data_IF_914742949103
#
_entry.id   IF_914742949103
#
_cell.length_a   1.000
_cell.length_b   1.000
_cell.length_c   1.000
_cell.angle_alpha   90.00
_cell.angle_beta   90.00
_cell.angle_gamma   90.00
#
_symmetry.space_group_name_H-M   'P 1'
#
loop_
_entity.id
_entity.type
_entity.pdbx_description
1 polymer ?
#
# COMPACT_ATOMS: atom_id res chain seq x y z
N UNK A 1 3.95 -11.47 -39.26
CA UNK A 1 4.41 -10.36 -38.42
C UNK A 1 3.79 -9.93 -37.23
N UNK A 2 3.48 -10.42 -36.18
CA UNK A 2 2.91 -10.51 -34.85
C UNK A 2 3.24 -9.20 -34.32
N UNK A 3 2.36 -8.47 -34.42
CA UNK A 3 2.54 -7.73 -33.43
C UNK A 3 1.78 -7.76 -31.93
N UNK A 4 2.63 -8.10 -30.73
CA UNK A 4 1.77 -8.25 -29.76
C UNK A 4 2.31 -6.72 -29.48
N UNK A 5 0.63 -6.38 -28.84
CA UNK A 5 0.45 -5.29 -28.37
C UNK A 5 0.28 -5.49 -26.98
N UNK A 6 1.50 -4.90 -25.94
CA UNK A 6 2.16 -4.81 -24.51
C UNK A 6 0.88 -4.35 -23.72
N UNK A 7 -0.17 -5.63 -23.56
CA UNK A 7 -1.09 -4.97 -22.38
C UNK A 7 -0.33 -4.31 -21.28
N UNK A 8 -0.21 -3.38 -21.03
CA UNK A 8 0.12 -2.33 -20.02
C UNK A 8 -1.20 -2.74 -18.79
N UNK A 9 -0.43 -3.71 -17.92
CA UNK A 9 -1.70 -3.83 -16.69
C UNK A 9 -1.95 -2.34 -15.83
N UNK A 10 -2.89 -2.17 -15.52
CA UNK A 10 -3.71 -1.04 -14.58
C UNK A 10 -3.16 -1.33 -13.31
N UNK A 11 -2.12 -2.52 -12.97
CA UNK A 11 -1.36 -2.58 -11.67
C UNK A 11 -0.42 -2.23 -11.18
N UNK A 12 -0.07 -1.41 -12.54
CA UNK A 12 1.48 -0.96 -12.22
C UNK A 12 1.48 0.89 -11.96
N UNK A 13 0.35 1.27 -12.22
CA UNK A 13 0.08 2.58 -11.70
C UNK A 13 -0.88 2.67 -9.82
N UNK A 14 -0.87 1.78 -9.26
CA UNK A 14 -1.61 1.72 -8.18
C UNK A 14 -0.03 1.62 -7.33
N UNK A 15 1.11 1.51 -7.86
CA UNK A 15 2.28 0.92 -6.87
C UNK A 15 2.67 2.63 -6.38
N UNK A 16 2.76 3.66 -7.40
CA UNK A 16 2.55 4.74 -6.58
C UNK A 16 1.71 5.52 -5.69
N UNK A 17 0.79 5.07 -5.74
CA UNK A 17 -0.67 5.23 -4.91
C UNK A 17 -0.38 4.65 -3.13
N UNK A 18 0.24 3.56 -3.49
CA UNK A 18 0.86 2.96 -1.96
C UNK A 18 2.38 3.22 -1.55
N UNK A 19 2.94 3.69 -2.57
CA UNK A 19 3.89 4.74 -2.15
C UNK A 19 3.72 6.07 -1.23
N UNK A 20 2.86 6.98 -2.01
CA UNK A 20 2.31 8.16 -1.33
C UNK A 20 1.24 7.54 -0.02
N UNK A 21 0.50 6.39 0.09
CA UNK A 21 0.20 6.23 1.07
C UNK A 21 1.10 5.48 2.15
N UNK A 22 2.08 5.36 2.06
CA UNK A 22 3.43 4.76 3.02
C UNK A 22 3.95 6.31 3.31
N UNK A 23 3.80 7.06 2.43
CA UNK A 23 4.71 8.81 2.43
C UNK A 23 3.66 9.22 3.74
N UNK A 24 2.30 8.87 3.71
CA UNK A 24 1.33 9.62 4.64
C UNK A 24 0.81 9.47 5.59
N UNK A 25 1.10 7.99 5.86
CA UNK A 25 1.15 7.41 7.63
C UNK A 25 2.03 7.37 7.88
N UNK A 26 3.42 7.36 7.67
CA UNK A 26 4.94 7.53 8.07
C UNK A 26 4.68 8.98 8.80
N UNK A 27 4.33 10.23 8.09
CA UNK A 27 3.94 11.52 8.08
C UNK A 27 2.82 11.42 9.32
N UNK A 28 1.84 10.60 9.15
CA UNK A 28 0.75 11.11 10.47
C UNK A 28 1.16 10.08 11.70
N UNK A 29 1.88 9.33 11.58
CA UNK A 29 2.78 9.18 12.85
C UNK A 29 3.73 9.82 13.53
N UNK A 30 4.27 10.48 12.77
CA UNK A 30 5.24 11.53 12.79
C UNK A 30 5.11 12.91 13.89
N UNK A 31 3.47 13.32 13.20
CA UNK A 31 2.80 14.53 13.39
C UNK A 31 2.63 14.06 15.08
N UNK A 32 1.84 12.84 15.12
CA UNK A 32 0.99 12.80 16.49
C UNK A 32 2.41 12.53 17.85
N UNK A 33 3.77 12.54 17.55
CA UNK A 33 4.55 12.21 18.70
C UNK A 33 5.26 13.89 18.51
N UNK A 34 4.90 14.54 17.85
CA UNK A 34 6.04 15.99 17.84
C UNK A 34 5.39 17.20 19.02
N UNK A 35 6.16 16.50 20.40
CA UNK A 35 6.49 17.48 21.30
C UNK A 35 7.36 18.73 20.74
N UNK A 36 7.35 20.11 21.10
CA UNK A 36 8.36 20.97 19.73
C UNK A 36 9.93 20.15 20.76
N UNK A 37 10.57 19.24 19.49
CA UNK A 37 11.83 19.09 19.13
C UNK A 37 12.28 20.13 18.39
N UNK A 38 13.35 20.61 18.75
CA UNK A 38 14.16 21.36 18.21
C UNK A 38 14.49 20.57 16.82
N UNK A 39 13.87 21.42 15.68
CA UNK A 39 14.57 20.81 13.78
C UNK A 39 15.72 20.21 14.23
N UNK A 40 15.95 19.07 13.54
CA UNK A 40 17.05 18.46 13.10
C UNK A 40 17.86 18.89 11.93
N UNK A 41 19.22 19.82 12.14
CA UNK A 41 19.81 19.98 10.98
C UNK A 41 20.08 19.01 9.96
N UNK A 42 19.66 19.49 8.63
CA UNK A 42 20.13 18.81 7.46
C UNK A 42 21.88 18.24 7.88
N UNK A 43 21.40 16.57 7.03
CA UNK A 43 22.78 16.16 6.91
C UNK A 43 23.00 15.94 5.82
N UNK A 44 24.18 16.02 5.08
CA UNK A 44 24.61 15.26 3.83
C UNK A 44 24.80 13.78 3.81
N UNK A 45 24.69 12.52 2.92
CA UNK A 45 24.97 11.22 2.96
C UNK A 45 26.62 10.99 3.82
N UNK A 46 27.29 11.44 3.90
CA UNK A 46 28.30 11.70 4.36
C UNK A 46 28.04 11.66 5.61
N UNK A 47 27.74 12.77 6.25
CA UNK A 47 27.72 13.12 7.55
C UNK A 47 26.60 12.00 7.91
N UNK A 48 25.85 11.43 7.74
CA UNK A 48 24.57 10.37 7.97
C UNK A 48 25.58 8.87 8.15
N UNK A 49 26.03 8.91 7.27
CA UNK A 49 27.42 7.95 7.56
C UNK A 49 28.08 7.69 8.62
N UNK A 50 29.06 9.13 8.92
CA UNK A 50 29.92 9.17 9.90
C UNK A 50 28.74 8.89 11.58
N UNK A 51 27.90 9.97 11.32
CA UNK A 51 27.21 9.51 12.78
C UNK A 51 26.77 8.56 12.94
N UNK A 52 26.52 7.02 11.91
CA UNK A 52 26.22 5.90 12.11
C UNK A 52 27.34 4.84 12.84
N UNK A 53 28.44 5.45 12.09
CA UNK A 53 29.44 4.69 12.45
C UNK A 53 30.23 5.48 13.76
N UNK A 54 30.26 6.58 13.95
CA UNK A 54 31.07 7.28 15.31
C UNK A 54 29.69 7.43 16.85
N UNK A 55 28.93 7.88 16.27
CA UNK A 55 27.82 7.99 17.69
C UNK A 55 26.75 6.68 17.34
N UNK A 56 26.76 6.13 16.77
CA UNK A 56 25.43 4.70 16.81
C UNK A 56 26.70 3.41 16.98
N UNK A 57 27.89 3.39 16.41
CA UNK A 57 28.69 1.79 16.18
C UNK A 57 27.79 1.28 15.42
N UNK A 58 27.27 1.48 14.65
CA UNK A 58 27.15 0.66 13.29
C UNK A 58 28.26 0.50 12.52
N UNK A 59 28.88 -1.05 12.03
CA UNK A 59 29.61 -1.34 11.11
C UNK A 59 29.34 -1.18 9.67
N UNK A 60 29.81 -0.19 8.57
CA UNK A 60 29.56 0.10 7.74
C UNK A 60 31.55 -0.64 6.77
N UNK A 61 31.18 -1.63 6.19
CA UNK A 61 32.08 -1.80 5.25
C UNK A 61 32.61 -1.12 4.27
N UNK A 62 31.29 -1.05 3.18
CA UNK A 62 31.97 -0.67 2.00
C UNK A 62 31.18 0.62 2.28
N UNK A 63 31.50 2.29 2.36
CA UNK A 63 31.00 3.71 2.28
C UNK A 63 30.37 4.16 1.57
N UNK A 64 30.94 3.79 0.21
CA UNK A 64 30.64 3.69 -1.42
C UNK A 64 28.77 2.79 -1.34
N UNK A 65 29.31 1.80 -1.09
CA UNK A 65 27.74 0.88 -0.79
C UNK A 65 26.72 1.65 -0.19
N UNK A 66 26.68 2.00 1.28
CA UNK A 66 25.87 3.01 1.97
C UNK A 66 25.84 4.20 1.38
N UNK A 67 26.53 5.27 1.04
CA UNK A 67 26.47 6.01 0.21
C UNK A 67 24.73 6.21 -1.05
N UNK A 68 25.21 5.44 -1.99
CA UNK A 68 24.36 4.79 -2.96
C UNK A 68 23.08 4.51 -2.59
N UNK A 69 22.86 3.66 -1.48
CA UNK A 69 22.12 2.79 -0.55
C UNK A 69 21.05 3.63 -0.02
N UNK A 70 21.45 5.01 0.33
CA UNK A 70 20.98 5.90 1.48
C UNK A 70 20.71 7.05 0.19
N UNK A 71 21.13 7.66 -0.98
CA UNK A 71 20.41 8.16 -2.31
C UNK A 71 19.39 7.62 -2.77
N UNK A 72 19.37 6.09 -2.95
CA UNK A 72 18.17 5.61 -3.43
C UNK A 72 16.76 5.49 -2.66
N UNK A 73 17.34 4.98 -1.37
CA UNK A 73 15.96 4.47 0.06
C UNK A 73 15.99 5.93 1.03
N UNK A 74 16.60 6.48 0.91
CA UNK A 74 16.92 7.85 2.60
C UNK A 74 16.75 6.88 3.44
N UNK A 75 17.74 8.50 4.50
CA UNK A 75 17.90 7.76 5.55
C UNK A 75 16.80 6.86 6.62
N UNK A 76 15.65 7.88 6.01
CA UNK A 76 14.61 7.73 7.36
C UNK A 76 13.88 6.70 6.40
N UNK A 77 13.47 6.30 5.70
CA UNK A 77 12.98 5.00 4.96
C UNK A 77 14.13 3.36 5.38
N UNK A 78 15.44 3.42 5.49
CA UNK A 78 16.34 2.33 5.91
C UNK A 78 16.43 2.32 7.23
N UNK A 79 17.08 3.42 7.69
CA UNK A 79 17.69 3.39 9.06
C UNK A 79 16.35 3.70 10.09
N UNK A 80 16.04 4.34 10.24
CA UNK A 80 14.77 4.88 10.73
C UNK A 80 13.52 3.77 10.75
N UNK A 81 13.07 3.14 9.38
CA UNK A 81 12.12 2.45 9.80
C UNK A 81 12.43 0.95 9.99
N UNK A 82 13.85 0.51 10.30
CA UNK A 82 14.17 -0.62 10.10
C UNK A 82 14.98 -1.02 11.54
N UNK A 83 15.36 0.35 12.14
CA UNK A 83 16.50 0.10 13.72
C UNK A 83 16.01 -0.92 14.65
N UNK A 84 14.68 -0.42 14.43
CA UNK A 84 14.10 -1.51 15.96
C UNK A 84 14.65 -2.67 16.60
N UNK A 85 15.08 -3.52 15.72
CA UNK A 85 15.57 -4.81 15.64
C UNK A 85 17.32 -4.92 16.42
N UNK A 86 17.75 -3.82 15.55
CA UNK A 86 19.14 -4.04 15.81
C UNK A 86 19.78 -2.40 16.56
N UNK A 87 18.99 -1.86 17.28
CA UNK A 87 19.18 -0.92 17.79
C UNK A 87 18.33 -0.93 19.62
N UNK A 88 19.75 -0.50 20.25
CA UNK A 88 19.56 -0.48 21.81
C UNK A 88 18.96 0.66 22.44
N UNK A 89 17.85 1.23 22.61
CA UNK A 89 17.20 2.47 22.79
C UNK A 89 17.98 2.95 24.39
N UNK A 90 18.52 2.11 25.05
CA UNK A 90 18.87 2.61 26.54
C UNK A 90 20.26 3.41 26.26
N UNK A 91 21.08 2.67 25.12
CA UNK A 91 22.72 2.85 25.14
C UNK A 91 23.09 3.75 24.19
N UNK A 92 21.10 3.82 23.34
CA UNK A 92 21.55 4.67 21.94
C UNK A 92 22.28 4.26 21.09
N UNK A 93 22.73 3.54 20.95
CA UNK A 93 23.87 2.33 20.07
C UNK A 93 23.21 1.21 18.96
N UNK A 94 23.32 0.72 17.88
CA UNK A 94 23.49 -0.36 17.19
C UNK A 94 23.99 -1.41 18.31
N UNK A 95 23.26 -2.73 18.12
CA UNK A 95 24.02 -3.89 19.06
C UNK A 95 25.13 -4.32 18.11
N UNK A 96 26.61 -4.43 19.27
CA UNK A 96 27.50 -4.80 18.62
C UNK A 96 27.36 -6.16 17.63
N UNK A 97 28.15 -5.87 16.41
CA UNK A 97 28.54 -6.83 15.20
C UNK A 97 26.92 -6.08 13.51
N UNK A 98 26.40 -5.38 14.40
CA UNK A 98 25.63 -4.74 13.47
C UNK A 98 25.87 -4.07 12.18
N UNK A 99 25.35 -4.65 11.50
CA UNK A 99 26.49 -4.10 9.73
C UNK A 99 25.11 -3.12 8.70
N UNK A 100 25.38 -2.42 8.28
CA UNK A 100 24.71 -1.36 7.29
C UNK A 100 24.33 -2.30 6.61
N UNK A 101 24.88 -3.46 6.09
CA UNK A 101 23.80 -4.28 5.05
C UNK A 101 22.83 -5.47 5.43
N UNK A 102 23.36 -5.65 6.89
CA UNK A 102 21.87 -6.39 7.65
C UNK A 102 20.53 -5.86 7.31
N UNK A 103 21.12 -4.21 7.64
CA UNK A 103 19.41 -3.30 7.90
C UNK A 103 19.21 -3.50 6.13
N UNK A 104 20.01 -3.35 5.27
CA UNK A 104 19.70 -3.27 3.67
C UNK A 104 19.13 -3.99 3.40
N UNK A 105 19.34 -5.67 3.89
CA UNK A 105 19.06 -7.01 3.76
C UNK A 105 18.00 -7.18 4.31
N UNK A 106 17.35 -6.66 5.47
CA UNK A 106 16.07 -6.34 6.55
C UNK A 106 15.11 -5.62 5.46
N UNK A 107 15.43 -4.55 4.63
CA UNK A 107 14.87 -3.78 3.48
C UNK A 107 14.04 -4.29 2.60
N UNK A 108 15.10 -5.29 1.99
CA UNK A 108 15.16 -5.70 0.47
C UNK A 108 13.94 -6.84 1.08
N UNK A 109 14.15 -7.74 1.84
CA UNK A 109 13.11 -8.94 2.11
C UNK A 109 11.75 -8.35 2.31
N UNK A 110 12.05 -7.01 2.81
CA UNK A 110 10.28 -6.34 3.43
C UNK A 110 9.66 -6.03 2.35
N UNK A 111 10.73 -5.60 1.10
CA UNK A 111 10.13 -5.02 -0.02
C UNK A 111 9.47 -6.25 -0.83
N UNK A 112 10.63 -7.31 -1.50
CA UNK A 112 9.89 -8.44 -1.71
C UNK A 112 8.68 -9.03 -1.12
N UNK A 113 8.62 -9.50 0.04
CA UNK A 113 7.79 -9.85 0.86
C UNK A 113 6.03 -8.64 0.94
N UNK A 114 6.36 -7.78 0.75
CA UNK A 114 5.40 -6.90 0.59
C UNK A 114 4.61 -6.99 -1.22
N UNK A 115 5.69 -7.09 -2.45
CA UNK A 115 4.99 -7.14 -3.68
C UNK A 115 4.48 -8.53 -3.50
N UNK A 116 5.06 -9.63 -3.08
CA UNK A 116 4.45 -10.83 -3.10
C UNK A 116 3.41 -10.51 -2.27
N UNK A 117 2.87 -10.53 -1.00
CA UNK A 117 1.36 -9.80 -0.71
C UNK A 117 0.62 -9.44 -1.17
N UNK A 118 1.04 -8.20 -1.79
CA UNK A 118 0.30 -7.29 -2.58
C UNK A 118 -0.24 -7.61 -3.61
N UNK A 119 0.41 -8.62 -4.75
CA UNK A 119 0.31 -9.55 -5.57
C UNK A 119 -1.51 -10.24 -5.29
N UNK A 120 -1.16 -10.92 -4.11
CA UNK A 120 -2.66 -11.70 -4.00
C UNK A 120 -3.48 -11.20 -3.68
N UNK A 121 -3.18 -9.70 -2.87
CA UNK A 121 -4.11 -9.19 -2.26
C UNK A 121 -5.00 -8.65 -3.57
N UNK A 122 -4.49 -7.85 -4.68
CA UNK A 122 -5.39 -7.95 -5.60
C UNK A 122 -5.87 -9.19 -6.36
N UNK A 123 -5.66 -10.26 -6.15
CA UNK A 123 -6.25 -11.29 -6.77
C UNK A 123 -7.36 -11.29 -6.21
N UNK A 124 -7.38 -11.67 -4.70
CA UNK A 124 -8.15 -11.69 -3.60
C UNK A 124 -9.28 -11.02 -3.94
N UNK A 125 -8.91 -9.62 -4.09
CA UNK A 125 -9.74 -8.84 -4.38
C UNK A 125 -10.44 -8.16 -5.27
N UNK A 126 -10.24 -8.58 -6.63
CA UNK A 126 -10.54 -9.14 -7.67
C UNK A 126 -11.92 -10.51 -7.58
N UNK A 127 -11.56 -11.51 -7.04
CA UNK A 127 -11.84 -12.87 -6.82
C UNK A 127 -13.47 -12.02 -6.26
N UNK A 128 -13.28 -11.23 -5.04
CA UNK A 128 -14.16 -10.63 -4.01
C UNK A 128 -15.60 -10.04 -4.95
N UNK A 129 -14.99 -9.24 -5.63
CA UNK A 129 -15.63 -8.73 -6.04
C UNK A 129 -16.68 -8.84 -7.03
N UNK A 130 -15.87 -10.20 -8.15
CA UNK A 130 -17.03 -10.42 -9.20
C UNK A 130 -17.60 -11.70 -7.75
N UNK A 131 -17.34 -11.86 -6.95
CA UNK A 131 -18.57 -12.68 -6.01
C UNK A 131 -19.50 -11.86 -5.31
N UNK A 132 -18.99 -10.70 -5.02
CA UNK A 132 -20.33 -10.02 -4.35
C UNK A 132 -20.77 -9.64 -5.70
N UNK A 133 -20.50 -9.43 -6.66
CA UNK A 133 -21.64 -8.82 -7.74
C UNK A 133 -22.69 -9.92 -8.57
N UNK A 134 -21.92 -11.09 -8.31
CA UNK A 134 -22.82 -12.21 -8.56
C UNK A 134 -23.79 -12.70 -7.75
N UNK A 135 -23.60 -13.04 -6.60
CA UNK A 135 -24.22 -13.65 -5.75
C UNK A 135 -25.19 -12.25 -5.51
N UNK A 136 -24.84 -10.93 -5.65
CA UNK A 136 -25.73 -9.84 -5.24
C UNK A 136 -26.50 -9.87 -6.40
N UNK A 137 -26.57 -9.79 -7.31
CA UNK A 137 -27.10 -9.94 -8.30
C UNK A 137 -28.16 -11.24 -8.42
N UNK A 138 -28.15 -12.35 -8.54
CA UNK A 138 -28.16 -13.86 -8.13
C UNK A 138 -29.69 -13.47 -6.90
N UNK A 139 -29.51 -12.77 -5.72
CA UNK A 139 -30.42 -13.04 -4.48
C UNK A 139 -31.10 -12.04 -5.08
N UNK A 140 -30.79 -10.27 -5.35
CA UNK A 140 -31.46 -9.44 -5.40
C UNK A 140 -31.60 -9.28 -6.48
N UNK A 141 -31.58 -8.12 -7.48
CA UNK A 141 -31.25 -7.85 -8.64
C UNK A 141 -29.92 -7.40 -9.22
N UNK A 142 -30.18 -7.04 -10.43
CA UNK A 142 -28.87 -6.22 -11.36
C UNK A 142 -29.01 -4.91 -11.33
N UNK A 143 -30.07 -4.06 -10.62
CA UNK A 143 -30.56 -2.93 -10.70
C UNK A 143 -29.49 -1.92 -9.69
N UNK A 144 -28.74 -1.08 -9.87
CA UNK A 144 -27.64 -0.28 -8.82
C UNK A 144 -28.67 0.37 -7.75
N UNK A 145 -29.74 0.74 -7.60
CA UNK A 145 -30.29 1.34 -6.47
C UNK A 145 -30.69 0.26 -5.52
N UNK A 146 -30.90 -1.29 -5.96
CA UNK A 146 -30.63 -2.54 -5.17
C UNK A 146 -29.52 -2.52 -4.23
N UNK A 147 -28.09 -2.17 -4.33
CA UNK A 147 -27.32 -1.98 -3.79
C UNK A 147 -27.16 -0.84 -2.67
N UNK A 148 -28.31 -0.07 -2.79
CA UNK A 148 -28.20 1.05 -1.95
C UNK A 148 -29.42 1.22 -0.79
N UNK A 149 -30.07 -0.13 -1.36
CA UNK A 149 -31.45 -0.60 -0.28
C UNK A 149 -30.90 -0.85 0.98
N UNK A 150 -31.07 -0.17 2.29
CA UNK A 150 -30.17 -0.36 3.72
C UNK A 150 -31.15 -2.13 3.97
N UNK A 151 -32.44 -2.64 3.08
CA UNK A 151 -33.10 -3.56 3.66
C UNK A 151 -32.42 -5.03 3.01
N UNK A 152 -31.41 -4.94 2.55
CA UNK A 152 -30.51 -6.14 1.36
C UNK A 152 -29.46 -6.21 3.02
N UNK A 153 -28.87 -5.40 3.40
CA UNK A 153 -27.88 -5.41 4.57
C UNK A 153 -28.27 -6.18 5.47
N UNK A 154 -27.69 -6.86 6.65
CA UNK A 154 -27.50 -7.69 7.37
C UNK A 154 -27.78 -6.48 9.24
N UNK A 155 -28.49 -5.75 9.09
CA UNK A 155 -28.41 -4.25 9.94
C UNK A 155 -28.55 -5.29 11.53
N UNK A 156 -27.64 -5.13 12.05
CA UNK A 156 -27.78 -5.55 13.69
C UNK A 156 -27.37 -4.13 14.15
N UNK A 157 -28.06 -3.72 15.68
CA UNK A 157 -27.53 -2.81 16.58
C UNK A 157 -25.99 -2.07 16.36
N UNK A 158 -24.80 -2.73 16.31
CA UNK A 158 -23.92 -2.92 15.99
C UNK A 158 -23.01 -2.33 14.92
N UNK A 159 -24.28 -2.72 13.77
CA UNK A 159 -23.35 -2.08 12.34
C UNK A 159 -23.97 -1.36 11.63
N UNK A 160 -25.20 -1.30 11.94
CA UNK A 160 -26.33 -0.39 11.25
C UNK A 160 -24.93 1.15 11.01
N UNK A 161 -24.41 1.75 11.63
CA UNK A 161 -23.83 2.92 11.31
C UNK A 161 -22.53 2.60 10.67
N UNK A 162 -22.56 1.56 10.16
CA UNK A 162 -20.97 1.21 9.48
C UNK A 162 -21.85 0.85 7.79
N UNK A 163 -22.88 0.25 7.94
CA UNK A 163 -23.87 0.11 7.31
C UNK A 163 -24.47 1.50 6.21
N UNK A 164 -24.63 2.46 6.77
CA UNK A 164 -25.13 3.72 6.88
C UNK A 164 -23.92 4.66 5.64
N UNK A 165 -22.79 4.59 6.38
CA UNK A 165 -21.36 5.12 5.82
C UNK A 165 -20.94 4.05 4.74
N UNK A 166 -21.21 2.86 4.29
CA UNK A 166 -20.74 2.21 2.97
C UNK A 166 -22.01 3.16 2.08
N UNK A 167 -23.16 2.59 2.57
CA UNK A 167 -24.03 3.44 1.59
C UNK A 167 -24.05 4.52 0.95
N UNK A 168 -23.72 5.21 1.81
CA UNK A 168 -23.36 7.13 1.87
C UNK A 168 -21.68 7.11 0.71
N UNK A 169 -21.31 5.84 0.87
CA UNK A 169 -19.46 5.98 0.06
C UNK A 169 -20.19 5.26 -1.48
N UNK A 170 -20.69 4.13 -1.36
CA UNK A 170 -21.88 3.71 -2.82
C UNK A 170 -22.10 4.70 -3.65
N UNK A 171 -23.19 5.55 -2.77
CA UNK A 171 -24.12 6.94 -3.88
C UNK A 171 -22.95 7.61 -4.21
N UNK A 172 -22.00 8.05 -3.56
CA UNK A 172 -20.99 9.08 -3.58
C UNK A 172 -20.53 8.64 -5.15
N UNK A 173 -19.79 6.97 -4.76
CA UNK A 173 -19.04 6.76 -6.04
C UNK A 173 -19.73 6.62 -7.09
N UNK A 174 -21.18 6.41 -7.32
CA UNK A 174 -22.14 6.00 -8.08
C UNK A 174 -22.24 7.01 -9.41
N UNK A 175 -22.35 8.35 -8.32
CA UNK A 175 -22.74 9.42 -8.76
C UNK A 175 -21.33 10.10 -9.87
N UNK A 176 -20.21 9.79 -9.19
CA UNK A 176 -19.01 10.20 -10.25
C UNK A 176 -18.67 9.33 -11.44
N UNK A 177 -19.18 8.27 -11.30
CA UNK A 177 -19.00 7.00 -12.58
C UNK A 177 -19.91 7.55 -13.52
N UNK A 178 -19.18 7.93 -14.75
CA UNK A 178 -20.10 8.46 -15.61
C UNK A 178 -21.30 7.05 -16.56
N UNK A 179 -22.29 7.21 -16.53
CA UNK A 179 -23.58 6.38 -17.34
C UNK A 179 -23.24 5.51 -18.51
N UNK A 180 -21.94 6.42 -19.24
CA UNK A 180 -21.08 5.24 -20.08
C UNK A 180 -20.28 4.46 -19.39
N UNK A 181 -19.83 4.01 -18.88
CA UNK A 181 -18.73 3.65 -18.28
C UNK A 181 -19.24 2.06 -17.83
N UNK A 182 -20.54 2.27 -16.85
CA UNK A 182 -21.67 1.19 -16.71
C UNK A 182 -21.98 0.63 -17.65
N UNK A 183 -22.56 1.57 -18.50
CA UNK A 183 -23.13 0.62 -20.04
C UNK A 183 -22.26 -0.56 -20.80
N UNK A 184 -20.97 0.32 -20.89
CA UNK A 184 -19.70 -0.66 -21.51
C UNK A 184 -19.76 -2.13 -20.47
N UNK A 185 -19.29 -1.55 -19.29
CA UNK A 185 -19.41 -2.94 -18.87
C UNK A 185 -20.53 -3.79 -18.78
N UNK A 186 -21.49 -3.57 -18.88
CA UNK A 186 -22.80 -3.96 -19.03
C UNK A 186 -22.67 -4.57 -20.00
N UNK A 187 -21.86 -4.43 -21.01
CA UNK A 187 -22.41 -4.64 -22.55
C UNK A 187 -21.03 -5.53 -22.87
N UNK A 188 -19.61 -5.27 -22.04
CA UNK A 188 -18.99 -6.47 -22.05
C UNK A 188 -18.76 -7.95 -21.18
N UNK A 189 -19.85 -7.66 -19.86
CA UNK A 189 -20.19 -8.70 -19.13
C UNK A 189 -20.90 -9.64 -19.67
N UNK A 190 -21.94 -8.91 -21.04
CA UNK A 190 -23.21 -9.70 -21.38
C UNK A 190 -22.13 -10.62 -22.60
N UNK A 191 -21.20 -9.75 -23.26
CA UNK A 191 -20.53 -10.83 -23.96
C UNK A 191 -19.97 -11.88 -23.84
N UNK A 192 -19.27 -11.83 -22.46
CA UNK A 192 -18.55 -12.86 -22.05
C UNK A 192 -19.21 -13.81 -21.91
N UNK A 193 -20.58 -13.50 -20.96
CA UNK A 193 -21.48 -14.69 -21.28
C UNK A 193 -21.85 -15.10 -22.11
N UNK A 194 -22.54 -14.82 -23.07
CA UNK A 194 -22.89 -15.57 -24.48
C UNK A 194 -21.24 -16.39 -24.71
N UNK A 195 -20.31 -15.90 -24.94
CA UNK A 195 -19.17 -16.44 -25.57
C UNK A 195 -18.57 -17.96 -24.31
N UNK A 196 -18.99 -17.79 -23.61
CA UNK A 196 -18.82 -19.46 -22.34
C UNK A 196 -19.92 -20.29 -22.39
N UNK A 197 -20.84 -20.38 -23.96
CA UNK A 197 -21.39 -21.40 -24.44
C UNK A 197 -21.61 -21.82 -25.48
N UNK A 198 -20.66 -22.41 -25.64
CA UNK A 198 -20.16 -22.94 -26.64
C UNK A 198 -18.88 -24.15 -26.69
#
# INVERSE_FOLDING_TARGET
>A
VSDQVAETCDACDRTEDLRALRFLYINDYSRRNMTETALKPFLTYEEQINNLVERKGMVISNRKYAFEKLEDISYFSLIDGYKNLFYNPMTRRYKPGTTFEDIVALYEFDEKLRALVFKYLCHFEQKMRSLISYYFCDTYSEKQEDYLDITHYNDTQNNKQSILRLIAILEREAKKTPITYMSFIKEKSMEMFLCGSL
#
